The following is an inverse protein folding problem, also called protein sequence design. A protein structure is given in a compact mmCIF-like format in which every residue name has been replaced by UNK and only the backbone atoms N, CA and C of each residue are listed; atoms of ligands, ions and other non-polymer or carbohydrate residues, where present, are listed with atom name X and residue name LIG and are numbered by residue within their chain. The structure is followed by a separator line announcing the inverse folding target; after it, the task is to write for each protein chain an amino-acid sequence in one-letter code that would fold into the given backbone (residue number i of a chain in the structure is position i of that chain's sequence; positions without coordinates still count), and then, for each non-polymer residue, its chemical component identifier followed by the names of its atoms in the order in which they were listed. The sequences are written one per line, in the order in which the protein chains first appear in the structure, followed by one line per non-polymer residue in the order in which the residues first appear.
data_IF_886785806601
#
_entry.id   IF_886785806601
#
_cell.length_a   1.000
_cell.length_b   1.000
_cell.length_c   1.000
_cell.angle_alpha   90.00
_cell.angle_beta   90.00
_cell.angle_gamma   90.00
#
_symmetry.space_group_name_H-M   'P 1'
#
loop_
_entity.id
_entity.type
_entity.pdbx_description
1 polymer ?
#
# COMPACT_ATOMS: atom_id res chain seq x y z
N UNK A 1 3.33 5.78 -12.08
CA UNK A 1 3.49 4.09 -11.30
C UNK A 1 1.55 4.04 -10.84
N UNK A 2 1.45 2.85 -10.66
CA UNK A 2 0.42 2.29 -9.47
C UNK A 2 0.13 2.69 -8.61
N UNK A 3 1.09 2.78 -7.48
CA UNK A 3 1.14 4.01 -6.19
C UNK A 3 0.67 5.18 -6.81
N UNK A 4 1.45 5.97 -7.10
CA UNK A 4 0.86 7.96 -7.90
C UNK A 4 -0.58 7.41 -7.53
N UNK A 5 -1.05 6.74 -9.32
CA UNK A 5 -2.48 7.00 -9.17
C UNK A 5 -3.48 6.25 -8.47
N UNK A 6 -2.75 5.59 -7.20
CA UNK A 6 -3.46 4.94 -5.94
C UNK A 6 -3.70 6.33 -4.93
N UNK A 7 -2.55 7.03 -4.50
CA UNK A 7 -2.04 8.07 -3.86
C UNK A 7 -3.02 9.46 -4.35
N UNK A 8 -3.14 9.58 -5.70
CA UNK A 8 -3.90 10.75 -6.54
C UNK A 8 -5.35 10.01 -6.02
N UNK A 9 -6.14 9.05 -6.07
CA UNK A 9 -7.24 8.54 -5.79
C UNK A 9 -7.82 8.89 -3.90
N UNK A 10 -6.55 8.20 -3.44
CA UNK A 10 -6.78 8.65 -1.56
C UNK A 10 -6.81 9.78 -1.25
N UNK A 11 -6.23 10.89 -2.30
CA UNK A 11 -6.15 12.34 -1.81
C UNK A 11 -7.64 13.18 -2.62
N UNK A 12 -8.42 12.42 -3.47
CA UNK A 12 -9.96 12.55 -3.82
C UNK A 12 -10.75 12.37 -2.75
N UNK A 13 -10.75 11.14 -2.60
CA UNK A 13 -11.80 10.36 -1.63
C UNK A 13 -11.31 9.84 -0.41
N UNK A 14 -10.83 10.92 0.43
CA UNK A 14 -9.45 9.75 1.36
C UNK A 14 -10.62 8.79 2.79
N UNK A 15 -11.92 9.49 2.79
CA UNK A 15 -12.75 8.37 3.60
C UNK A 15 -13.47 7.43 3.16
N UNK A 16 -13.18 6.95 2.06
CA UNK A 16 -14.25 5.65 1.59
C UNK A 16 -13.37 4.86 1.97
N UNK A 17 -13.77 3.63 1.44
CA UNK A 17 -13.37 2.04 2.19
C UNK A 17 -12.76 2.10 0.84
N UNK A 18 -11.30 1.34 0.72
CA UNK A 18 -10.63 1.01 -0.27
C UNK A 18 -10.65 -0.30 -0.26
N UNK A 19 -10.57 -1.18 0.94
CA UNK A 19 -10.07 -2.42 1.24
C UNK A 19 -11.26 -3.08 2.38
N UNK A 20 -11.75 -4.29 2.19
CA UNK A 20 -11.90 -4.71 3.47
C UNK A 20 -11.81 -6.02 3.30
N UNK A 21 -11.67 -6.85 4.39
CA UNK A 21 -10.72 -7.96 4.48
C UNK A 21 -11.13 -8.64 6.08
N UNK A 22 -12.02 -9.45 6.18
CA UNK A 22 -13.00 -9.73 7.23
C UNK A 22 -13.66 -8.94 7.91
N UNK A 23 -13.79 -8.55 9.26
CA UNK A 23 -14.83 -7.55 10.12
C UNK A 23 -13.80 -6.34 9.66
N UNK A 24 -13.15 -5.68 9.07
CA UNK A 24 -12.36 -4.81 9.52
C UNK A 24 -12.31 -4.19 7.66
N UNK A 25 -12.55 -2.90 7.85
CA UNK A 25 -12.41 -2.09 6.67
C UNK A 25 -11.76 -0.80 6.84
N UNK A 26 -10.56 -0.96 5.42
CA UNK A 26 -9.94 0.31 5.56
C UNK A 26 -10.23 1.53 4.65
N UNK A 27 -9.85 2.79 4.61
CA UNK A 27 -10.15 4.01 3.99
C UNK A 27 -9.34 3.99 3.19
N UNK A 28 -9.64 4.44 2.07
CA UNK A 28 -8.30 5.32 0.95
C UNK A 28 -6.93 5.75 1.93
N UNK A 29 -7.52 6.83 2.41
CA UNK A 29 -6.44 7.31 3.07
C UNK A 29 -5.29 6.50 4.44
N UNK A 30 -5.97 5.54 4.90
CA UNK A 30 -5.42 4.57 5.75
C UNK A 30 -4.58 3.49 4.97
N UNK A 31 -4.74 2.99 4.01
CA UNK A 31 -4.69 2.09 2.56
C UNK A 31 -3.31 2.96 1.96
N UNK A 32 -3.47 3.99 1.56
CA UNK A 32 -1.45 4.98 1.14
C UNK A 32 -0.45 5.01 2.32
N UNK A 33 -1.66 5.64 3.27
CA UNK A 33 -0.35 5.85 4.35
C UNK A 33 0.22 4.52 5.04
N UNK A 34 -0.49 3.44 5.47
CA UNK A 34 0.42 2.34 5.64
C UNK A 34 1.29 1.79 4.32
N UNK A 35 0.85 1.92 3.24
CA UNK A 35 1.67 1.39 2.03
C UNK A 35 3.16 2.60 1.79
N UNK A 36 2.43 3.63 2.14
CA UNK A 36 3.45 5.01 2.49
C UNK A 36 4.60 4.69 3.06
N UNK A 37 4.03 4.49 4.16
CA UNK A 37 5.18 3.83 5.43
C UNK A 37 6.06 2.46 5.26
N UNK A 38 5.38 2.02 5.02
CA UNK A 38 6.23 0.59 4.30
C UNK A 38 7.04 0.72 3.12
N UNK A 39 6.92 1.67 2.24
CA UNK A 39 7.64 2.22 0.80
C UNK A 39 8.82 2.64 1.39
N UNK A 40 8.97 3.77 2.36
CA UNK A 40 10.13 4.58 3.23
C UNK A 40 10.85 3.27 4.14
N UNK A 41 10.27 2.46 4.66
CA UNK A 41 11.14 1.33 5.17
C UNK A 41 11.78 0.48 4.38
N UNK A 42 11.19 0.55 3.21
CA UNK A 42 12.06 -0.43 1.98
C UNK A 42 13.22 0.28 1.10
N UNK A 43 12.83 1.25 0.81
CA UNK A 43 13.65 2.52 0.76
C UNK A 43 14.71 2.56 1.96
N UNK A 44 14.32 3.34 3.25
CA UNK A 44 15.72 2.95 3.78
C UNK A 44 16.41 1.68 3.86
N UNK A 45 16.21 0.57 3.47
CA UNK A 45 16.47 -0.54 3.08
C UNK A 45 17.52 -0.94 1.80
N UNK A 46 17.72 0.15 0.95
CA UNK A 46 18.49 0.50 -0.20
C UNK A 46 17.56 -0.40 -1.12
N UNK A 47 16.14 0.06 -1.16
CA UNK A 47 15.30 -0.96 -2.19
C UNK A 47 15.08 0.78 -2.93
N UNK A 48 15.69 0.41 -4.32
CA UNK A 48 15.25 1.79 -5.54
C UNK A 48 14.78 0.68 -6.61
N UNK A 49 14.63 1.71 -7.66
CA UNK A 49 13.73 1.50 -8.89
C UNK A 49 14.75 0.41 -9.77
N UNK A 50 14.18 -0.60 -10.35
CA UNK A 50 14.74 -2.09 -10.89
C UNK A 50 14.88 -2.80 -9.95
N UNK A 51 15.42 -2.96 -8.46
CA UNK A 51 14.96 -3.82 -7.51
C UNK A 51 13.66 -4.77 -7.50
N UNK A 52 14.26 -6.15 -7.22
CA UNK A 52 13.29 -7.09 -7.09
C UNK A 52 13.11 -7.15 -5.57
N UNK A 53 11.38 -6.93 -5.02
CA UNK A 53 11.58 -7.10 -3.53
C UNK A 53 9.78 -8.59 -3.50
N UNK A 54 10.46 -9.71 -3.34
CA UNK A 54 9.73 -11.27 -3.34
C UNK A 54 8.90 -10.92 -1.72
N UNK A 55 7.58 -10.95 -2.12
CA UNK A 55 6.49 -10.63 -1.43
C UNK A 55 5.82 -12.76 -0.90
N UNK A 56 5.74 -12.81 0.28
CA UNK A 56 5.42 -14.30 0.57
C UNK A 56 4.36 -13.98 1.53
N UNK A 57 3.39 -14.01 1.16
CA UNK A 57 2.04 -13.16 2.00
C UNK A 57 0.78 -14.35 1.62
N UNK A 58 0.05 -14.33 2.60
CA UNK A 58 -1.54 -15.31 2.35
C UNK A 58 -2.61 -14.01 2.01
N UNK A 59 -3.62 -13.98 1.41
CA UNK A 59 -4.29 -13.37 1.31
C UNK A 59 -4.91 -12.22 2.39
N UNK A 60 -4.91 -11.79 2.35
CA UNK A 60 -4.64 -10.28 3.57
C UNK A 60 -4.75 -8.95 3.16
N UNK A 61 -5.30 -7.96 4.25
CA UNK A 61 -4.58 -6.43 3.92
C UNK A 61 -3.55 -6.08 3.57
N UNK A 62 -2.65 -6.78 4.51
CA UNK A 62 -1.09 -6.34 4.53
C UNK A 62 -0.45 -6.97 3.34
N UNK A 63 -1.14 -7.89 2.46
CA UNK A 63 -0.64 -7.99 0.95
C UNK A 63 -0.64 -7.36 0.23
N UNK A 64 -2.20 -6.46 0.16
CA UNK A 64 -2.32 -5.22 -0.66
C UNK A 64 -1.39 -4.26 -0.17
N UNK A 65 -1.25 -4.05 0.75
CA UNK A 65 -0.40 -3.28 1.35
C UNK A 65 0.93 -3.01 1.06
N UNK A 66 1.56 -4.32 1.16
CA UNK A 66 2.84 -4.25 0.35
C UNK A 66 2.73 -4.25 -1.25
N UNK A 67 2.21 -4.78 -1.88
CA UNK A 67 1.88 -4.25 -3.05
C UNK A 67 1.79 -3.23 -3.97
N UNK A 68 1.37 -2.27 -2.92
CA UNK A 68 1.01 -0.77 -2.92
C UNK A 68 2.33 -0.49 -2.91
N UNK A 69 3.24 -1.10 -1.68
CA UNK A 69 4.51 -0.14 -1.37
C UNK A 69 6.08 -0.65 -2.34
N UNK A 70 5.84 -1.64 -3.34
CA UNK A 70 6.97 -1.98 -3.99
C UNK A 70 6.54 -1.25 -5.19
#
# INVERSE_FOLDING_TARGET
SIPQLFSAQATRTPNTIALVYQDRSWTYHQLDNAANQLAHQLAAHHVGPGDVVALLLERSAHAIIAILAV
#
